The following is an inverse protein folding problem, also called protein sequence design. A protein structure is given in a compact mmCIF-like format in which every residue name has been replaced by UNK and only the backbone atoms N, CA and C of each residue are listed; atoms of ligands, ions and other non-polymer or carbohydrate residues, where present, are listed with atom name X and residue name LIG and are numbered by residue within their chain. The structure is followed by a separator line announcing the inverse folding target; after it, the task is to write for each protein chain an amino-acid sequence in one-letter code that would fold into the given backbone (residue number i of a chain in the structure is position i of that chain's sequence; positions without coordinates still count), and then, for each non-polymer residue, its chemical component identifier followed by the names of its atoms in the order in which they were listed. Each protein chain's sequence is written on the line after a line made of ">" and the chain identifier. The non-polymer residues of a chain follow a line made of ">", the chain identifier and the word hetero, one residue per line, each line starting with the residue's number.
data_IF_029656197914
#
_entry.id   IF_029656197914
#
_cell.length_a   1.000
_cell.length_b   1.000
_cell.length_c   1.000
_cell.angle_alpha   90.00
_cell.angle_beta   90.00
_cell.angle_gamma   90.00
#
_symmetry.space_group_name_H-M   'P 1'
#
loop_
_entity.id
_entity.type
_entity.pdbx_description
1 polymer ?
#
# COMPACT_ATOMS: atom_id res chain seq x y z
N UNK A 1 44.43 -15.90 7.07
CA UNK A 1 43.18 -16.36 6.48
C UNK A 1 41.78 -16.10 7.10
N UNK A 2 41.63 -15.74 8.26
CA UNK A 2 40.40 -15.00 8.81
C UNK A 2 40.36 -13.51 8.48
N UNK A 3 41.32 -12.84 8.87
CA UNK A 3 41.07 -11.62 8.72
C UNK A 3 41.38 -10.81 7.74
N UNK A 4 41.72 -11.52 6.35
CA UNK A 4 41.12 -11.18 4.78
C UNK A 4 39.72 -11.05 4.59
N UNK A 5 38.89 -11.98 5.05
CA UNK A 5 37.67 -12.57 5.14
C UNK A 5 36.86 -11.42 5.60
N UNK A 6 37.53 -10.95 6.52
CA UNK A 6 36.80 -10.31 7.54
C UNK A 6 36.67 -8.20 6.43
N UNK A 7 37.62 -8.39 6.29
CA UNK A 7 38.17 -6.90 5.60
C UNK A 7 37.05 -6.94 4.50
N UNK A 8 37.11 -7.62 3.14
CA UNK A 8 36.39 -7.75 2.17
C UNK A 8 34.97 -7.76 2.60
N UNK A 9 34.31 -8.11 3.76
CA UNK A 9 32.71 -8.39 3.71
C UNK A 9 32.46 -7.06 3.98
N UNK A 10 33.72 -6.01 4.96
CA UNK A 10 33.31 -4.96 5.62
C UNK A 10 33.28 -3.85 3.99
N UNK A 11 33.90 -4.06 3.53
CA UNK A 11 34.42 -3.33 2.63
C UNK A 11 33.71 -3.76 1.08
N UNK A 12 32.48 -4.51 1.25
CA UNK A 12 32.09 -4.89 0.23
C UNK A 12 30.77 -4.36 0.58
N UNK A 13 29.79 -4.44 2.05
CA UNK A 13 28.58 -3.59 2.80
C UNK A 13 29.13 -2.32 2.77
N UNK A 14 30.03 -1.64 3.13
CA UNK A 14 30.40 -0.40 2.96
C UNK A 14 30.29 0.15 1.53
N UNK A 15 30.65 -0.16 0.25
CA UNK A 15 30.58 0.03 -0.91
C UNK A 15 28.94 -0.47 -1.09
N UNK A 16 28.09 -1.72 -0.65
CA UNK A 16 27.22 -1.64 -1.55
C UNK A 16 25.87 -0.08 -0.78
N UNK A 17 26.19 0.04 0.92
CA UNK A 17 25.77 1.04 1.12
C UNK A 17 26.23 2.63 0.55
N UNK A 18 27.11 2.75 -0.11
CA UNK A 18 27.99 4.19 -0.49
C UNK A 18 26.85 4.07 -1.90
N UNK A 19 26.96 3.28 -2.31
CA UNK A 19 26.26 3.33 -3.92
C UNK A 19 25.07 3.19 -3.83
N UNK A 20 24.61 3.29 -2.81
CA UNK A 20 22.90 3.30 -2.47
C UNK A 20 22.04 2.16 -3.39
N UNK A 21 22.60 0.77 -3.21
CA UNK A 21 21.88 -0.38 -3.87
C UNK A 21 21.04 -1.18 -2.63
N UNK A 22 21.51 -0.42 -1.64
CA UNK A 22 20.89 -0.95 0.11
C UNK A 22 19.30 0.10 0.36
N UNK A 23 18.29 0.25 -0.64
CA UNK A 23 17.65 1.50 -0.27
C UNK A 23 16.36 0.74 0.59
N UNK A 24 16.30 1.22 1.42
CA UNK A 24 15.32 0.91 2.50
C UNK A 24 13.58 0.51 1.87
N UNK A 25 13.56 -0.77 1.88
CA UNK A 25 11.82 -0.46 2.01
C UNK A 25 11.15 0.27 2.09
N UNK A 26 10.91 1.71 1.51
CA UNK A 26 9.69 1.97 2.73
C UNK A 26 8.05 1.27 2.19
N UNK A 27 7.01 1.28 3.73
CA UNK A 27 6.43 0.60 3.51
C UNK A 27 5.19 1.74 2.64
N UNK A 28 4.17 0.65 1.73
CA UNK A 28 3.62 1.88 1.01
C UNK A 28 2.49 2.41 2.15
N UNK A 29 2.37 4.22 1.40
CA UNK A 29 1.67 4.38 2.05
C UNK A 29 -0.06 3.96 2.72
N UNK A 30 -0.60 4.03 3.94
CA UNK A 30 -1.57 3.30 4.37
C UNK A 30 -2.95 3.95 3.52
N UNK A 31 -3.74 3.14 3.39
CA UNK A 31 -5.27 3.46 2.77
C UNK A 31 -5.94 4.32 3.62
N UNK A 32 -6.17 5.32 3.08
CA UNK A 32 -7.13 6.22 4.15
C UNK A 32 -8.54 5.30 4.64
N UNK A 33 -9.04 5.77 5.83
CA UNK A 33 -10.17 5.06 6.70
C UNK A 33 -11.56 5.22 5.53
N UNK A 34 -12.25 5.17 5.17
CA UNK A 34 -13.48 5.63 4.77
C UNK A 34 -14.29 5.45 5.62
N UNK A 35 -15.64 5.88 5.50
CA UNK A 35 -16.98 6.01 6.12
C UNK A 35 -17.85 7.20 5.74
N UNK A 36 -19.05 6.80 5.80
CA UNK A 36 -20.60 7.84 5.41
C UNK A 36 -19.86 9.46 5.51
N UNK A 37 -20.68 10.11 4.23
CA UNK A 37 -19.99 11.64 3.64
C UNK A 37 -18.68 10.98 3.58
N UNK A 38 -17.27 10.58 3.33
CA UNK A 38 -16.48 10.31 2.47
C UNK A 38 -16.55 10.56 0.90
N UNK A 39 -16.33 11.38 0.08
CA UNK A 39 -15.95 11.52 -0.86
C UNK A 39 -14.71 11.24 -1.77
N UNK A 40 -15.11 11.02 -3.59
CA UNK A 40 -14.17 11.04 -3.79
C UNK A 40 -13.42 10.05 -4.66
N UNK A 41 -12.01 9.96 -4.52
CA UNK A 41 -10.87 8.73 -5.94
C UNK A 41 -11.26 7.79 -4.95
N UNK A 42 -10.56 7.79 -3.76
CA UNK A 42 -10.74 6.46 -2.76
C UNK A 42 -12.39 5.70 -2.70
N UNK A 43 -13.00 6.75 -2.62
CA UNK A 43 -14.59 5.73 -2.36
C UNK A 43 -15.04 4.82 -4.01
N UNK A 44 -14.92 5.60 -5.16
CA UNK A 44 -15.08 5.24 -6.06
C UNK A 44 -14.03 4.02 -6.76
N UNK A 45 -12.91 3.94 -5.88
CA UNK A 45 -12.07 2.91 -6.23
C UNK A 45 -12.83 1.51 -5.15
N UNK A 46 -13.05 1.92 -3.61
CA UNK A 46 -13.61 1.03 -3.09
C UNK A 46 -14.88 0.14 -3.68
N UNK A 47 -15.56 1.43 -4.69
CA UNK A 47 -16.83 0.85 -4.69
C UNK A 47 -16.94 0.05 -6.11
N UNK A 48 -15.34 0.15 -7.02
CA UNK A 48 -15.50 -0.65 -8.11
C UNK A 48 -14.98 -2.21 -7.22
N UNK A 49 -13.57 -2.08 -6.40
CA UNK A 49 -13.64 -3.30 -5.58
C UNK A 49 -14.85 -4.38 -5.06
N UNK A 50 -15.49 -3.66 -4.75
CA UNK A 50 -17.24 -4.22 -4.00
C UNK A 50 -17.99 -4.42 -5.18
N UNK A 51 -18.05 -4.24 -6.44
CA UNK A 51 -18.18 -4.67 -7.85
C UNK A 51 -17.49 -5.62 -8.35
N UNK A 52 -16.41 -5.61 -7.91
CA UNK A 52 -15.39 -7.09 -8.30
C UNK A 52 -15.58 -8.01 -7.53
N UNK A 53 -16.13 -8.16 -6.06
CA UNK A 53 -16.40 -8.63 -5.29
C UNK A 53 -17.87 -9.23 -5.91
N UNK A 54 -18.89 -8.95 -6.33
CA UNK A 54 -19.85 -9.42 -7.02
C UNK A 54 -21.28 -8.42 -6.46
N UNK A 55 -20.93 -7.47 -5.60
CA UNK A 55 -22.14 -6.70 -5.21
C UNK A 55 -22.08 -5.53 -6.46
N UNK A 56 -23.67 -5.45 -6.26
CA UNK A 56 -24.37 -4.49 -7.46
C UNK A 56 -24.77 -3.41 -7.12
N UNK A 57 -23.60 -2.27 -6.97
CA UNK A 57 -23.86 -0.55 -6.95
C UNK A 57 -23.41 -0.05 -7.05
N UNK A 58 -23.99 1.10 -7.52
CA UNK A 58 -23.54 2.34 -7.92
C UNK A 58 -21.98 3.15 -7.93
N UNK A 59 -21.43 3.19 -8.56
CA UNK A 59 -19.79 3.98 -8.64
C UNK A 59 -20.21 5.19 -8.87
N UNK A 60 -20.36 6.22 -7.76
CA UNK A 60 -20.58 7.61 -7.88
C UNK A 60 -19.63 8.29 -6.88
N UNK A 61 -18.36 7.68 -6.27
CA UNK A 61 -17.89 8.34 -5.92
C UNK A 61 -18.06 8.76 -4.87
N UNK A 62 -19.09 8.58 -3.63
CA UNK A 62 -20.08 9.21 -2.63
C UNK A 62 -20.24 7.66 -1.60
N UNK A 63 -19.79 8.02 -0.59
CA UNK A 63 -20.04 7.29 0.63
C UNK A 63 -21.50 7.15 1.12
N UNK A 64 -21.97 6.26 1.19
CA UNK A 64 -23.98 7.00 1.03
C UNK A 64 -24.32 5.50 1.84
N UNK A 65 -25.16 5.51 2.13
CA UNK A 65 -26.36 4.71 2.43
C UNK A 65 -25.73 3.00 2.05
N UNK A 66 -25.89 3.29 0.60
CA UNK A 66 -25.54 2.21 0.04
C UNK A 66 -24.34 1.15 -0.04
N UNK A 67 -23.54 1.98 -0.17
CA UNK A 67 -21.72 1.97 0.03
C UNK A 67 -22.28 1.41 1.45
N UNK A 68 -22.27 1.91 2.62
CA UNK A 68 -22.23 1.05 4.00
C UNK A 68 -22.82 0.34 4.14
N UNK A 69 -24.22 -0.13 3.56
CA UNK A 69 -25.19 -1.32 3.54
C UNK A 69 -24.14 -2.29 2.87
N UNK A 70 -23.59 -2.18 1.80
CA UNK A 70 -22.82 -3.58 1.27
C UNK A 70 -21.30 -3.78 1.98
N UNK A 71 -20.87 -2.87 3.03
CA UNK A 71 -19.43 -3.02 3.39
C UNK A 71 -20.42 -3.76 4.27
N UNK A 72 -20.85 -3.67 5.05
CA UNK A 72 -21.63 -4.74 6.32
C UNK A 72 -22.02 -5.98 5.87
N UNK A 73 -22.72 -6.45 4.64
CA UNK A 73 -23.47 -7.21 4.31
C UNK A 73 -22.17 -8.44 3.95
#
# INVERSE_FOLDING_TARGET
>A
MFRVLVTVTVVCAALAALLGLAQRATAAPAWPALAQGSVGANVTTAQYLLRGHGYDISVDGDFGPATENTVLA
#
